data_IF_272331035787
#
_entry.id   IF_272331035787
#
_cell.length_a   1.000
_cell.length_b   1.000
_cell.length_c   1.000
_cell.angle_alpha   90.00
_cell.angle_beta   90.00
_cell.angle_gamma   90.00
#
_symmetry.space_group_name_H-M   'P 1'
#
loop_
_entity.id
_entity.type
_entity.pdbx_description
1 polymer ?
#
# COMPACT_ATOMS: atom_id res chain seq x y z
N UNK A 1 29.68 18.97 -0.35
CA UNK A 1 29.91 17.47 0.00
C UNK A 1 28.63 16.95 -0.65
N UNK A 2 29.00 15.67 -1.33
CA UNK A 2 28.29 15.17 -2.09
C UNK A 2 27.26 14.43 -1.53
N UNK A 3 25.31 14.92 -1.60
CA UNK A 3 24.57 14.70 -0.52
C UNK A 3 24.20 13.21 -1.15
N UNK A 4 25.48 12.27 -0.42
CA UNK A 4 24.88 11.18 -0.84
C UNK A 4 24.16 10.35 0.98
N UNK A 5 23.05 9.46 0.41
CA UNK A 5 22.02 9.60 1.42
C UNK A 5 21.98 8.00 1.27
N UNK A 6 22.36 6.80 2.45
CA UNK A 6 22.75 6.03 2.61
C UNK A 6 20.69 5.23 3.15
N UNK A 7 20.24 4.51 1.86
CA UNK A 7 18.69 3.77 2.09
C UNK A 7 19.06 2.51 2.97
N UNK A 8 20.14 1.96 3.72
CA UNK A 8 19.98 0.92 4.85
C UNK A 8 21.16 1.15 5.24
N UNK A 9 20.99 1.89 6.77
CA UNK A 9 21.88 2.18 7.82
C UNK A 9 22.31 0.77 8.48
N UNK A 10 23.47 0.52 8.84
CA UNK A 10 24.18 -0.19 9.37
C UNK A 10 23.76 -0.81 10.61
N UNK A 11 23.62 -2.22 11.36
CA UNK A 11 22.85 -2.33 12.57
C UNK A 11 21.33 -2.21 12.54
N UNK A 12 20.50 -1.60 11.67
CA UNK A 12 19.70 -1.30 11.79
C UNK A 12 18.54 -2.34 10.77
N UNK A 13 17.43 -2.44 10.98
CA UNK A 13 16.56 -3.26 9.97
C UNK A 13 15.82 -2.03 9.48
N UNK A 14 15.49 -2.17 7.79
CA UNK A 14 14.85 -1.52 7.38
C UNK A 14 13.44 -1.83 7.59
N UNK A 15 12.46 -1.54 8.02
CA UNK A 15 11.23 -1.42 7.87
C UNK A 15 10.45 -0.12 7.84
N UNK A 16 9.65 -0.34 7.27
CA UNK A 16 8.31 0.58 6.79
C UNK A 16 8.41 1.89 7.89
N UNK A 17 8.15 1.90 9.30
CA UNK A 17 8.40 2.64 10.02
C UNK A 17 10.09 3.66 9.99
N UNK A 18 11.06 2.64 9.70
CA UNK A 18 12.31 3.29 9.41
C UNK A 18 12.32 3.88 7.96
N UNK A 19 11.55 3.70 7.45
CA UNK A 19 11.56 4.13 5.65
C UNK A 19 10.74 5.35 6.18
N UNK A 20 9.71 5.58 6.63
CA UNK A 20 9.28 7.04 7.23
C UNK A 20 9.71 7.76 7.94
N UNK A 21 9.86 7.50 9.24
CA UNK A 21 10.36 8.23 9.90
C UNK A 21 12.11 8.78 9.86
N UNK A 22 12.73 8.03 9.24
CA UNK A 22 14.62 8.19 9.10
C UNK A 22 14.56 8.50 7.40
N UNK A 23 14.60 7.41 6.86
CA UNK A 23 15.23 7.96 5.74
C UNK A 23 14.27 8.83 4.69
N UNK A 24 12.96 8.56 4.57
CA UNK A 24 12.36 9.75 3.69
C UNK A 24 12.51 11.07 4.24
N UNK A 25 13.18 10.96 5.72
CA UNK A 25 13.33 12.29 6.12
C UNK A 25 14.23 12.93 5.76
N UNK A 26 15.53 11.84 5.75
CA UNK A 26 16.95 12.35 5.79
C UNK A 26 17.05 12.62 3.98
N UNK A 27 16.29 12.17 3.55
CA UNK A 27 15.92 12.52 1.99
C UNK A 27 15.20 13.92 1.67
N UNK A 28 14.20 14.13 2.66
CA UNK A 28 13.37 15.58 2.15
C UNK A 28 14.55 16.78 3.16
N UNK A 29 14.88 16.40 4.45
CA UNK A 29 15.89 17.42 5.04
C UNK A 29 16.77 17.92 4.29
N UNK A 30 17.48 16.90 3.25
CA UNK A 30 18.49 17.01 2.15
C UNK A 30 17.97 18.29 1.17
N UNK A 31 17.05 18.43 0.40
CA UNK A 31 16.36 19.40 -0.44
C UNK A 31 15.97 20.54 0.45
N UNK A 32 15.80 20.20 1.75
CA UNK A 32 15.20 21.71 2.48
C UNK A 32 16.10 22.31 2.55
N UNK A 33 17.42 21.58 2.34
CA UNK A 33 18.98 21.89 3.02
C UNK A 33 19.72 22.55 1.21
N UNK A 34 19.03 22.84 0.51
CA UNK A 34 19.30 23.14 -0.53
C UNK A 34 20.04 22.82 -1.53
N UNK A 35 19.59 20.88 -1.56
CA UNK A 35 20.08 19.88 -2.82
C UNK A 35 19.59 19.88 -3.64
N UNK A 36 20.28 20.00 -5.19
CA UNK A 36 19.26 19.91 -6.65
C UNK A 36 19.37 18.75 -7.12
N UNK A 37 19.95 17.94 -6.54
CA UNK A 37 20.35 16.38 -6.48
C UNK A 37 20.46 15.27 -5.30
N UNK A 38 19.78 13.97 -5.71
CA UNK A 38 20.20 13.48 -4.53
C UNK A 38 20.90 12.13 -5.23
N UNK A 39 21.80 11.76 -4.38
CA UNK A 39 22.74 10.54 -5.05
C UNK A 39 22.59 9.41 -3.62
N UNK A 40 22.19 8.65 -4.24
CA UNK A 40 21.82 7.16 -3.00
C UNK A 40 23.08 6.10 -2.91
N UNK A 41 22.83 5.88 -1.95
CA UNK A 41 23.95 4.38 -1.31
C UNK A 41 22.96 3.33 -0.92
N UNK A 42 22.97 2.24 -1.74
CA UNK A 42 22.01 1.13 -0.76
C UNK A 42 22.49 0.71 0.54
N UNK A 43 23.81 1.00 0.94
CA UNK A 43 24.34 0.74 2.25
C UNK A 43 25.45 1.58 2.93
N UNK A 44 24.86 2.17 4.31
CA UNK A 44 25.68 3.51 4.65
C UNK A 44 27.33 3.20 4.52
N UNK A 45 28.06 1.97 4.93
CA UNK A 45 29.63 1.89 5.05
C UNK A 45 30.09 1.22 3.60
N UNK A 46 29.62 0.65 2.93
CA UNK A 46 29.70 -0.10 1.87
C UNK A 46 31.27 -0.69 2.24
N UNK A 47 32.27 -0.42 1.53
CA UNK A 47 33.76 -1.24 2.31
C UNK A 47 34.37 -0.68 3.21
N UNK A 48 33.40 0.44 3.97
CA UNK A 48 35.08 0.58 4.87
C UNK A 48 34.54 0.20 6.44
N UNK A 49 33.81 -0.24 6.63
CA UNK A 49 33.23 -1.37 7.50
C UNK A 49 32.63 -2.12 7.83
N UNK A 50 33.58 -3.40 6.94
CA UNK A 50 32.42 -4.46 6.49
C UNK A 50 32.58 -5.63 7.69
N UNK A 51 33.31 -5.64 8.65
CA UNK A 51 33.80 -6.53 9.87
C UNK A 51 32.24 -6.16 10.97
N UNK A 52 32.02 -4.84 11.00
CA UNK A 52 30.97 -4.56 11.96
C UNK A 52 29.96 -3.96 11.48
N UNK A 53 29.58 -4.34 10.77
CA UNK A 53 27.96 -3.58 9.78
C UNK A 53 27.50 -5.08 9.46
N UNK A 54 25.90 -4.75 10.05
CA UNK A 54 25.03 -5.87 9.49
C UNK A 54 24.32 -5.17 8.79
N UNK A 55 23.34 -5.37 7.46
CA UNK A 55 22.47 -4.60 7.04
C UNK A 55 20.92 -5.93 6.40
N UNK A 56 19.75 -4.85 7.35
CA UNK A 56 18.41 -6.19 6.74
C UNK A 56 17.51 -5.33 6.43
N UNK A 57 16.61 -5.61 5.57
CA UNK A 57 15.22 -5.53 4.78
C UNK A 57 14.33 -6.09 5.23
N UNK A 58 13.15 -5.45 5.67
CA UNK A 58 12.25 -6.29 5.31
C UNK A 58 11.36 -6.10 4.09
N UNK A 59 10.33 -7.39 3.51
CA UNK A 59 10.10 -7.33 2.08
C UNK A 59 9.37 -6.45 1.95
N UNK A 60 8.36 -5.96 2.66
CA UNK A 60 7.45 -5.33 2.80
C UNK A 60 7.49 -4.04 2.49
N UNK A 61 8.77 -3.50 2.42
CA UNK A 61 9.90 -2.19 2.13
C UNK A 61 9.97 -1.92 0.98
N UNK A 62 10.35 -3.34 -0.12
CA UNK A 62 10.30 -3.23 -1.36
C UNK A 62 9.87 -1.80 -2.22
N UNK A 63 8.26 -2.71 -2.43
CA UNK A 63 7.56 -1.27 -2.80
C UNK A 63 7.42 0.01 -2.75
N UNK A 64 7.73 0.49 -1.40
CA UNK A 64 8.37 1.78 -0.97
C UNK A 64 9.32 2.46 -1.51
N UNK A 65 9.79 2.05 -1.35
CA UNK A 65 11.09 1.98 -2.40
C UNK A 65 11.46 2.33 -3.52
N UNK A 66 10.95 1.56 -4.22
CA UNK A 66 10.22 1.66 -5.74
C UNK A 66 9.31 2.68 -5.75
N UNK A 67 8.42 3.23 -5.29
CA UNK A 67 7.62 4.77 -5.06
C UNK A 67 8.39 5.44 -4.89
N UNK A 68 9.33 5.35 -3.85
CA UNK A 68 9.93 6.61 -3.92
C UNK A 68 10.95 7.28 -4.78
N UNK A 69 11.95 6.06 -5.23
CA UNK A 69 12.52 6.33 -6.29
C UNK A 69 12.17 6.55 -7.60
N UNK A 70 10.97 6.23 -7.92
CA UNK A 70 10.13 6.50 -9.02
C UNK A 70 9.83 7.94 -9.01
N UNK A 71 9.48 8.44 -7.93
CA UNK A 71 8.92 9.86 -7.80
C UNK A 71 10.09 10.60 -7.90
N UNK A 72 11.40 10.05 -7.36
CA UNK A 72 12.59 11.55 -7.33
C UNK A 72 12.97 11.26 -8.99
N UNK A 73 13.11 9.98 -9.34
CA UNK A 73 13.30 10.11 -10.75
C UNK A 73 12.94 11.05 -12.05
N UNK A 74 11.57 10.75 -11.63
CA UNK A 74 10.10 11.73 -12.09
C UNK A 74 10.62 13.03 -12.09
N UNK A 75 10.50 13.64 -10.69
CA UNK A 75 11.12 14.84 -10.49
C UNK A 75 12.49 15.56 -10.93
N UNK A 76 13.33 14.52 -11.05
CA UNK A 76 14.69 15.08 -11.68
C UNK A 76 14.88 14.39 -13.24
N UNK A 77 13.57 14.08 -14.00
CA UNK A 77 13.83 13.46 -15.22
C UNK A 77 15.02 12.73 -15.34
N UNK A 78 15.68 12.13 -14.70
CA UNK A 78 16.54 10.93 -14.73
C UNK A 78 16.47 10.02 -14.11
N UNK A 79 17.03 8.67 -14.09
CA UNK A 79 17.41 7.81 -13.63
C UNK A 79 18.56 8.35 -12.10
N UNK A 80 18.04 8.10 -10.97
CA UNK A 80 18.88 8.00 -9.91
C UNK A 80 20.19 7.41 -9.59
N UNK A 81 21.03 7.86 -9.52
CA UNK A 81 22.48 7.06 -8.89
C UNK A 81 22.31 6.09 -7.51
N UNK A 82 22.30 5.04 -7.84
CA UNK A 82 22.24 4.34 -6.58
C UNK A 82 24.09 3.30 -6.38
N UNK A 83 24.22 4.04 -5.42
CA UNK A 83 25.90 3.30 -4.88
C UNK A 83 25.61 1.98 -4.48
N UNK A 84 26.24 0.97 -4.67
CA UNK A 84 26.09 -0.54 -4.80
C UNK A 84 27.62 -0.93 -4.39
N UNK A 85 27.61 -1.88 -2.92
CA UNK A 85 28.48 -2.72 -2.70
C UNK A 85 28.46 -4.12 -2.87
N UNK A 86 29.10 -5.19 -2.69
CA UNK A 86 29.14 -6.71 -2.54
C UNK A 86 30.41 -6.87 -1.88
N UNK A 87 29.98 -7.13 -0.29
CA UNK A 87 30.69 -7.55 0.39
C UNK A 87 30.15 -8.51 1.49
N UNK A 88 31.05 -8.98 2.13
CA UNK A 88 29.98 -10.05 3.72
C UNK A 88 29.42 -9.68 3.86
N UNK A 89 28.89 -8.18 4.73
CA UNK A 89 28.27 -7.43 5.20
C UNK A 89 26.65 -7.53 3.93
N UNK A 90 27.01 -7.29 3.11
CA UNK A 90 25.91 -6.95 1.85
C UNK A 90 25.28 -7.54 1.36
N UNK A 91 25.87 -8.64 1.24
CA UNK A 91 25.51 -9.59 0.31
C UNK A 91 24.49 -10.82 -0.18
N UNK A 92 23.96 -10.37 1.06
CA UNK A 92 22.56 -11.12 1.43
C UNK A 92 21.28 -10.02 1.25
N UNK A 93 21.43 -8.96 1.31
CA UNK A 93 20.34 -8.25 1.34
C UNK A 93 20.29 -7.68 -0.06
N UNK A 94 21.81 -7.43 -1.22
CA UNK A 94 22.22 -7.70 -2.39
C UNK A 94 21.33 -8.94 -3.56
N UNK A 95 21.33 -9.84 -2.65
CA UNK A 95 21.35 -11.04 -3.50
C UNK A 95 19.55 -11.08 -3.37
N UNK A 96 19.04 -10.41 -1.94
CA UNK A 96 17.68 -10.87 -2.18
C UNK A 96 16.81 -10.18 -2.69
N UNK A 97 17.53 -8.36 -3.24
CA UNK A 97 17.06 -7.61 -3.97
C UNK A 97 16.92 -7.71 -5.59
N UNK A 98 18.45 -8.64 -5.94
CA UNK A 98 18.30 -9.28 -6.92
C UNK A 98 17.45 -10.24 -7.57
N UNK A 99 17.36 -11.12 -6.78
CA UNK A 99 16.29 -12.53 -6.52
C UNK A 99 14.42 -11.75 -6.80
N UNK A 100 14.39 -10.87 -5.98
CA UNK A 100 13.14 -10.71 -5.91
C UNK A 100 12.67 -9.44 -7.17
N UNK A 101 13.43 -9.26 -8.25
CA UNK A 101 13.11 -8.13 -9.30
C UNK A 101 13.36 -6.68 -8.86
N UNK A 102 13.78 -6.57 -7.62
CA UNK A 102 13.83 -4.74 -7.61
C UNK A 102 15.14 -4.30 -8.49
N UNK A 103 15.91 -4.59 -8.72
CA UNK A 103 17.18 -4.65 -9.69
C UNK A 103 16.50 -4.36 -11.10
N UNK A 104 15.74 -5.26 -11.64
CA UNK A 104 14.86 -5.75 -12.63
C UNK A 104 14.00 -4.40 -13.61
N UNK A 105 12.74 -4.23 -12.41
CA UNK A 105 11.98 -3.04 -12.22
C UNK A 105 12.62 -1.40 -12.10
N UNK A 106 13.65 -1.62 -11.30
CA UNK A 106 13.98 -0.21 -11.31
C UNK A 106 15.29 0.07 -12.18
N UNK A 107 16.05 -1.17 -13.02
CA UNK A 107 16.56 -0.52 -14.01
C UNK A 107 16.40 -0.50 -15.20
N UNK A 108 17.45 -0.12 -16.28
CA UNK A 108 17.07 -0.18 -17.71
C UNK A 108 16.84 -1.21 -18.65
N UNK A 109 16.51 -2.33 -17.79
CA UNK A 109 16.12 -3.79 -18.89
C UNK A 109 15.18 -3.68 -19.55
N UNK A 110 16.05 -3.95 -20.84
CA UNK A 110 15.04 -4.06 -22.24
C UNK A 110 13.94 -5.29 -22.60
N UNK A 111 14.08 -6.44 -21.42
CA UNK A 111 13.92 -8.15 -21.63
C UNK A 111 11.95 -7.53 -22.21
N UNK A 112 11.62 -8.32 -23.51
CA UNK A 112 10.14 -8.42 -23.84
C UNK A 112 9.14 -9.13 -23.30
N UNK A 113 9.57 -9.88 -21.55
CA UNK A 113 8.74 -10.37 -20.73
C UNK A 113 8.96 -9.32 -20.10
N UNK A 114 7.60 -9.91 -19.02
CA UNK A 114 7.31 -8.70 -17.66
C UNK A 114 8.06 -9.30 -16.49
N UNK A 115 8.53 -8.25 -15.55
CA UNK A 115 8.27 -7.45 -15.15
C UNK A 115 9.14 -6.46 -16.34
N UNK A 116 9.06 -5.57 -16.95
CA UNK A 116 9.80 -4.52 -17.65
C UNK A 116 10.45 -3.53 -16.69
N UNK A 117 11.74 -2.60 -17.28
CA UNK A 117 12.65 -2.38 -16.37
C UNK A 117 12.03 -0.85 -16.59
N UNK A 118 12.10 0.51 -15.63
CA UNK A 118 11.29 1.66 -15.81
C UNK A 118 12.35 2.34 -16.05
N UNK A 119 13.70 1.91 -15.74
CA UNK A 119 14.87 3.23 -15.97
C UNK A 119 14.58 3.85 -14.58
N UNK A 120 14.82 3.83 -13.49
CA UNK A 120 14.28 4.26 -12.16
C UNK A 120 15.65 5.08 -11.69
N UNK A 121 16.13 3.74 -11.48
CA UNK A 121 17.78 3.64 -11.07
C UNK A 121 18.85 3.29 -11.82
N UNK A 122 20.35 3.75 -11.70
CA UNK A 122 21.18 3.55 -12.25
C UNK A 122 22.37 3.40 -11.37
N UNK A 123 22.53 1.89 -11.63
CA UNK A 123 23.50 1.09 -10.59
C UNK A 123 24.62 0.56 -11.81
N UNK A 124 25.66 -0.07 -11.11
CA UNK A 124 27.06 -0.92 -11.95
C UNK A 124 26.28 -2.32 -11.82
N UNK A 125 25.91 -3.34 -12.43
CA UNK A 125 25.62 -4.86 -12.48
C UNK A 125 26.67 -5.32 -12.06
N UNK A 126 28.13 -4.96 -12.32
CA UNK A 126 29.24 -5.97 -11.81
C UNK A 126 28.88 -6.50 -10.43
N UNK A 127 28.56 -5.29 -9.68
CA UNK A 127 27.96 -6.02 -7.93
C UNK A 127 27.35 -6.73 -8.05
N UNK A 128 26.73 -7.58 -9.09
CA UNK A 128 25.80 -8.98 -9.10
C UNK A 128 26.43 -10.02 -9.45
N UNK A 129 27.15 -10.31 -8.17
CA UNK A 129 27.91 -11.59 -8.47
C UNK A 129 28.49 -12.25 -6.69
N UNK A 130 29.08 -13.44 -7.10
CA UNK A 130 29.34 -14.44 -5.69
C UNK A 130 28.15 -14.78 -4.63
N UNK A 131 27.20 -15.17 -5.05
CA UNK A 131 25.49 -14.89 -4.43
C UNK A 131 26.18 -15.98 -3.67
N UNK A 132 25.38 -16.33 -2.43
CA UNK A 132 25.80 -17.67 -0.86
C UNK A 132 24.46 -18.78 -1.51
N UNK A 133 23.54 -18.47 -2.38
CA UNK A 133 23.13 -19.11 -3.16
C UNK A 133 21.63 -19.43 -2.72
N UNK A 134 21.37 -18.78 -1.46
CA UNK A 134 19.96 -18.37 -0.83
C UNK A 134 18.79 -18.87 -1.84
N UNK A 135 17.91 -20.05 -2.11
CA UNK A 135 16.94 -20.04 -2.77
C UNK A 135 15.81 -19.04 -2.20
N UNK A 136 15.05 -18.06 -3.04
CA UNK A 136 14.27 -17.47 -3.01
C UNK A 136 13.06 -17.84 -3.95
N UNK A 137 11.81 -18.27 -3.19
CA UNK A 137 10.60 -18.79 -3.90
C UNK A 137 10.43 -18.01 -5.32
N UNK A 138 9.94 -18.68 -6.30
CA UNK A 138 9.94 -18.02 -7.32
C UNK A 138 8.93 -16.85 -6.94
N UNK A 139 7.76 -17.18 -6.32
CA UNK A 139 6.59 -16.13 -6.36
C UNK A 139 7.17 -14.85 -5.57
N UNK A 140 7.91 -14.98 -4.73
CA UNK A 140 8.49 -13.89 -4.17
C UNK A 140 9.15 -12.89 -4.90
N UNK A 141 8.55 -12.34 -5.59
CA UNK A 141 8.89 -11.10 -6.82
C UNK A 141 7.71 -9.95 -6.02
N UNK A 142 8.63 -8.52 -6.28
CA UNK A 142 8.01 -7.58 -6.72
C UNK A 142 6.97 -7.33 -7.70
N UNK A 143 6.29 -7.05 -8.22
CA UNK A 143 5.18 -6.97 -9.29
C UNK A 143 4.78 -5.45 -9.76
N UNK A 144 5.43 -4.97 -10.95
CA UNK A 144 4.60 -3.45 -11.89
C UNK A 144 3.90 -3.27 -12.00
N UNK A 145 2.43 -3.43 -12.06
CA UNK A 145 1.31 -2.81 -12.97
C UNK A 145 1.40 -1.12 -13.17
N UNK A 146 1.40 -1.28 -14.39
CA UNK A 146 1.04 -0.39 -15.51
C UNK A 146 0.17 0.51 -16.47
N UNK A 147 -0.05 1.23 -16.95
CA UNK A 147 -0.95 1.13 -18.47
C UNK A 147 0.47 1.29 -19.58
N UNK A 148 1.58 1.38 -19.15
CA UNK A 148 2.65 1.19 -19.86
C UNK A 148 3.15 -0.03 -20.59
N UNK A 149 2.35 -1.07 -19.87
CA UNK A 149 2.50 -2.66 -19.88
C UNK A 149 1.22 -2.98 -21.09
N UNK A 150 1.87 -4.12 -21.45
CA UNK A 150 0.67 -5.09 -22.54
C UNK A 150 -0.31 -4.47 -23.10
N UNK A 151 0.01 -2.96 -23.93
CA UNK A 151 -0.51 -2.19 -24.41
C UNK A 151 -1.61 -1.66 -23.91
N UNK A 152 -2.02 -1.54 -22.87
CA UNK A 152 -2.88 -1.12 -22.11
C UNK A 152 -3.11 0.16 -21.95
N UNK A 153 -2.67 1.22 -22.60
CA UNK A 153 -2.73 2.70 -22.97
C UNK A 153 -3.36 3.04 -24.17
N UNK A 154 -3.29 1.80 -24.98
CA UNK A 154 -3.75 1.56 -26.33
C UNK A 154 -5.48 1.42 -26.49
N UNK A 155 -5.37 0.06 -25.41
CA UNK A 155 -6.86 -0.72 -25.30
C UNK A 155 -7.66 -0.17 -24.72
N UNK A 156 -7.42 1.32 -23.28
CA UNK A 156 -8.08 1.89 -23.18
C UNK A 156 -8.49 3.01 -23.08
N UNK A 157 -8.28 3.34 -24.71
CA UNK A 157 -8.70 4.52 -25.21
C UNK A 157 -10.00 4.55 -25.96
N UNK A 158 -10.36 3.41 -26.52
CA UNK A 158 -11.80 2.72 -27.16
C UNK A 158 -12.92 2.88 -26.26
N UNK A 159 -12.75 2.97 -25.09
CA UNK A 159 -13.48 3.17 -23.69
C UNK A 159 -13.84 4.24 -23.94
N UNK A 160 -15.06 4.94 -23.51
CA UNK A 160 -15.38 6.23 -23.64
C UNK A 160 -16.09 6.66 -21.93
N UNK A 161 -16.21 5.19 -21.55
CA UNK A 161 -16.70 5.65 -19.85
C UNK A 161 -15.97 5.40 -19.07
N UNK A 162 -15.46 5.75 -17.38
CA UNK A 162 -14.70 5.25 -17.26
C UNK A 162 -14.64 4.04 -16.04
N UNK A 163 -16.00 3.67 -16.16
CA UNK A 163 -16.83 2.08 -15.54
C UNK A 163 -16.22 1.37 -16.75
N UNK A 164 -15.88 1.46 -17.93
CA UNK A 164 -15.94 0.77 -18.90
C UNK A 164 -14.41 0.25 -19.14
N UNK A 165 -13.70 1.36 -18.80
CA UNK A 165 -12.27 1.37 -18.64
C UNK A 165 -11.44 0.55 -17.64
N UNK A 166 -12.42 0.39 -16.53
CA UNK A 166 -12.49 0.06 -14.90
C UNK A 166 -12.13 -1.67 -15.24
N UNK A 167 -13.83 -2.11 -16.03
CA UNK A 167 -13.72 -3.43 -15.89
C UNK A 167 -12.89 -4.13 -16.83
N UNK A 168 -12.34 -3.47 -18.05
CA UNK A 168 -11.45 -4.08 -18.84
C UNK A 168 -10.08 -4.27 -18.22
N UNK A 169 -9.77 -3.37 -17.53
CA UNK A 169 -8.63 -3.08 -16.54
C UNK A 169 -8.32 -4.20 -15.03
N UNK A 170 -10.14 -4.42 -14.24
CA UNK A 170 -9.89 -5.03 -13.28
C UNK A 170 -9.82 -7.14 -14.17
N UNK A 171 -11.06 -6.90 -15.05
CA UNK A 171 -10.33 -8.40 -16.03
C UNK A 171 -9.16 -8.51 -16.36
N UNK A 172 -8.15 -7.99 -17.31
CA UNK A 172 -6.78 -7.91 -16.96
C UNK A 172 -5.35 -8.29 -15.72
N UNK A 173 -6.12 -7.20 -14.76
CA UNK A 173 -5.71 -7.26 -13.59
C UNK A 173 -5.47 -8.74 -12.61
N UNK A 174 -7.14 -9.46 -12.69
CA UNK A 174 -7.72 -10.34 -12.62
C UNK A 174 -6.69 -11.77 -12.41
N UNK A 175 -6.69 -11.41 -13.74
CA UNK A 175 -5.75 -12.70 -14.35
C UNK A 175 -3.96 -12.36 -13.94
N UNK A 176 -3.75 -11.24 -13.75
CA UNK A 176 -2.25 -11.58 -13.69
C UNK A 176 -1.69 -11.44 -12.14
N UNK A 177 -3.23 -11.04 -11.21
CA UNK A 177 -2.92 -10.68 -9.97
C UNK A 177 -2.98 -12.15 -9.48
N UNK A 178 -3.66 -13.39 -10.17
CA UNK A 178 -3.73 -14.64 -9.84
C UNK A 178 -2.53 -15.34 -9.88
N UNK A 179 -2.19 -15.45 -11.38
CA UNK A 179 -0.84 -15.79 -11.43
C UNK A 179 0.52 -15.19 -10.42
N UNK A 180 0.41 -14.42 -10.43
CA UNK A 180 1.41 -13.83 -9.51
C UNK A 180 1.40 -14.08 -7.68
N UNK A 181 0.15 -14.27 -7.41
CA UNK A 181 -0.18 -14.41 -5.93
C UNK A 181 -0.91 -15.53 -5.29
N UNK A 182 -1.47 -16.12 -6.41
CA UNK A 182 -2.45 -17.77 -5.91
C UNK A 182 -1.92 -18.43 -4.99
N UNK A 183 -0.52 -19.07 -5.63
CA UNK A 183 0.05 -19.77 -4.84
C UNK A 183 0.40 -19.48 -3.57
N UNK A 184 0.95 -18.31 -3.37
CA UNK A 184 0.86 -17.81 -1.81
C UNK A 184 -0.11 -17.62 -1.22
N UNK A 185 -1.26 -17.58 -1.54
CA UNK A 185 -2.32 -17.53 -0.68
C UNK A 185 -2.58 -18.72 -0.22
N UNK A 186 -2.74 -19.96 -1.10
CA UNK A 186 -2.76 -20.76 -0.83
C UNK A 186 -2.01 -21.62 0.72
N UNK A 187 -0.46 -21.16 0.62
CA UNK A 187 0.58 -21.20 1.41
C UNK A 187 -0.23 -21.26 3.01
N UNK A 188 -1.28 -20.19 3.55
CA UNK A 188 -1.74 -19.85 4.54
C UNK A 188 -2.79 -20.41 4.72
N UNK A 189 -3.19 -21.08 6.03
CA UNK A 189 -4.23 -21.74 6.35
C UNK A 189 -5.79 -20.45 6.44
N UNK A 190 -5.56 -19.58 6.34
CA UNK A 190 -6.33 -18.56 6.83
C UNK A 190 -6.59 -17.69 5.46
N UNK A 191 -5.79 -17.74 4.56
CA UNK A 191 -6.23 -17.14 2.90
C UNK A 191 -7.05 -18.30 1.95
N UNK A 192 -6.36 -19.75 2.33
CA UNK A 192 -6.53 -20.37 1.65
C UNK A 192 -8.45 -20.19 0.97
N UNK A 193 -9.03 -19.97 2.08
CA UNK A 193 -10.81 -20.37 1.68
C UNK A 193 -11.19 -19.19 1.08
N UNK A 194 -10.33 -17.59 1.23
CA UNK A 194 -10.91 -16.70 1.29
C UNK A 194 -9.62 -15.77 -0.07
N UNK A 195 -8.79 -16.91 -0.61
CA UNK A 195 -8.47 -16.49 -1.98
C UNK A 195 -8.69 -15.88 -3.20
N UNK A 196 -10.21 -15.76 -3.18
CA UNK A 196 -11.06 -15.34 -4.69
C UNK A 196 -11.08 -14.23 -3.96
N UNK A 197 -11.56 -13.68 -2.88
CA UNK A 197 -11.68 -12.49 -2.22
C UNK A 197 -10.20 -11.38 -2.72
N UNK A 198 -9.35 -12.22 -1.76
CA UNK A 198 -7.96 -11.40 -1.85
C UNK A 198 -7.94 -11.45 -3.12
N UNK A 199 -7.65 -12.49 -4.11
CA UNK A 199 -7.56 -11.90 -5.99
C UNK A 199 -8.16 -10.45 -6.13
N UNK A 200 -9.52 -10.74 -5.94
CA UNK A 200 -10.32 -9.63 -6.86
C UNK A 200 -9.98 -8.13 -5.88
N UNK A 201 -9.80 -8.28 -4.46
CA UNK A 201 -9.56 -6.93 -3.91
C UNK A 201 -8.28 -6.52 -4.24
N UNK A 202 -7.24 -7.21 -4.70
CA UNK A 202 -6.35 -6.75 -4.74
C UNK A 202 -6.04 -6.18 -6.88
N UNK A 203 -6.80 -6.83 -7.10
CA UNK A 203 -6.75 -6.54 -8.34
C UNK A 203 -7.96 -4.68 -8.76
N UNK A 204 -8.87 -4.35 -7.41
CA UNK A 204 -9.59 -3.38 -7.78
C UNK A 204 -8.74 -2.47 -7.17
N UNK A 205 -7.43 -2.64 -6.27
CA UNK A 205 -6.54 -1.61 -6.06
C UNK A 205 -5.57 -1.54 -6.56
N UNK A 206 -5.08 -2.11 -7.10
CA UNK A 206 -4.15 -2.24 -8.83
C UNK A 206 -4.64 -1.40 -9.75
N UNK A 207 -6.04 -1.53 -9.80
CA UNK A 207 -6.59 -1.07 -10.92
C UNK A 207 -7.20 0.78 -10.67
N UNK A 208 -7.48 0.80 -9.70
CA UNK A 208 -7.59 2.18 -8.86
C UNK A 208 -6.56 3.04 -9.04
N UNK A 209 -4.97 2.30 -8.68
CA UNK A 209 -4.07 2.91 -8.42
C UNK A 209 -3.35 2.94 -10.13
N UNK A 210 -3.63 2.54 -11.06
CA UNK A 210 -2.87 2.67 -12.41
C UNK A 210 -4.26 3.10 -12.86
N UNK A 211 -5.46 3.39 -12.54
CA UNK A 211 -6.71 4.34 -13.76
C UNK A 211 -6.66 5.82 -12.79
N UNK A 212 -6.86 5.68 -11.69
CA UNK A 212 -7.16 7.15 -11.11
C UNK A 212 -6.21 7.70 -10.48
N UNK A 213 -5.20 6.98 -10.16
CA UNK A 213 -4.09 7.59 -9.54
C UNK A 213 -3.01 7.91 -10.55
N UNK A 214 -3.05 6.95 -11.84
CA UNK A 214 -2.17 7.41 -13.27
C UNK A 214 -1.10 6.91 -12.65
N UNK A 215 -0.81 6.15 -11.98
CA UNK A 215 0.66 5.90 -11.38
C UNK A 215 1.05 4.31 -11.56
N UNK A 216 2.37 4.21 -11.49
CA UNK A 216 2.50 2.63 -11.46
C UNK A 216 2.61 2.05 -9.84
N UNK A 217 1.89 0.75 -9.88
CA UNK A 217 1.86 -0.12 -8.79
C UNK A 217 2.72 -1.26 -8.44
N UNK A 218 2.98 -0.74 -7.63
CA UNK A 218 4.50 -1.64 -6.85
C UNK A 218 3.43 -2.60 -5.72
N UNK A 219 3.44 -4.19 -5.98
CA UNK A 219 3.26 -4.96 -4.91
C UNK A 219 4.06 -6.23 -4.97
N UNK A 220 4.17 -6.82 -3.29
CA UNK A 220 4.68 -7.83 -3.27
C UNK A 220 4.18 -8.51 -2.02
N UNK A 221 4.11 -9.95 -2.06
CA UNK A 221 3.58 -10.88 -1.63
C UNK A 221 4.68 -11.75 -0.56
N UNK A 222 4.63 -11.79 0.32
CA UNK A 222 5.72 -12.90 1.26
C UNK A 222 5.36 -13.47 2.09
N UNK A 223 6.06 -14.76 2.06
CA UNK A 223 5.37 -15.90 3.27
C UNK A 223 6.63 -16.09 3.75
N UNK A 224 6.72 -15.92 5.14
CA UNK A 224 7.90 -16.78 5.96
C UNK A 224 7.06 -17.58 6.61
N UNK A 225 8.08 -17.74 7.62
CA UNK A 225 7.63 -19.66 8.67
C UNK A 225 6.29 -18.88 9.48
N UNK A 226 6.27 -17.88 9.78
CA UNK A 226 5.12 -17.22 10.75
C UNK A 226 3.53 -16.35 9.98
N UNK A 227 4.16 -15.93 8.95
CA UNK A 227 3.31 -15.00 8.48
C UNK A 227 2.96 -14.61 6.98
N UNK A 228 2.38 -14.62 6.30
CA UNK A 228 2.12 -14.21 5.02
C UNK A 228 1.67 -12.91 5.05
N UNK A 229 2.87 -11.55 4.33
CA UNK A 229 3.12 -10.62 4.41
C UNK A 229 2.48 -10.12 3.03
N UNK A 230 1.95 -8.90 2.75
CA UNK A 230 1.40 -8.41 1.41
C UNK A 230 1.73 -6.62 1.83
N UNK A 231 2.38 -6.26 0.62
CA UNK A 231 2.66 -5.10 0.49
C UNK A 231 2.36 -4.39 -1.00
N UNK A 232 1.15 -2.96 -0.87
CA UNK A 232 1.16 -2.63 -2.37
C UNK A 232 1.61 -0.87 -2.12
N UNK A 233 2.11 -0.55 -2.71
CA UNK A 233 2.41 0.77 -2.83
C UNK A 233 2.37 1.53 -4.31
N UNK A 234 1.97 2.62 -4.39
CA UNK A 234 1.56 3.52 -5.83
C UNK A 234 2.81 5.15 -5.62
N UNK A 235 2.23 5.60 -6.28
CA UNK A 235 3.41 7.18 -6.37
C UNK A 235 2.71 7.95 -6.97
N UNK A 236 1.27 7.58 -6.83
CA UNK A 236 0.32 8.56 -7.79
C UNK A 236 -0.51 9.84 -6.68
N UNK A 237 -1.32 10.42 -7.02
CA UNK A 237 -1.98 11.22 -6.28
C UNK A 237 -2.43 10.97 -4.95
N UNK A 238 -2.46 10.28 -4.37
CA UNK A 238 -3.04 9.85 -2.89
C UNK A 238 -4.02 10.28 -3.01
N UNK A 239 -4.73 9.90 -1.64
CA UNK A 239 -6.29 9.76 -1.72
C UNK A 239 -7.11 11.18 -1.61
N UNK A 240 -6.30 11.95 -1.31
CA UNK A 240 -6.79 13.64 -1.42
C UNK A 240 -7.48 13.74 -2.33
N UNK A 241 -6.48 13.71 -3.53
CA UNK A 241 -6.99 14.07 -4.97
C UNK A 241 -7.68 12.93 -5.41
N UNK A 242 -7.85 11.96 -5.17
CA UNK A 242 -8.67 10.94 -5.86
C UNK A 242 -9.81 11.08 -5.25
N UNK A 243 -10.04 11.34 -4.05
CA UNK A 243 -11.66 11.41 -3.70
C UNK A 243 -12.03 12.59 -4.48
N UNK A 244 -11.31 13.42 -5.09
CA UNK A 244 -12.49 15.28 -5.55
C UNK A 244 -12.91 14.62 -6.83
N UNK A 245 -12.41 13.22 -7.38
CA UNK A 245 -13.17 12.75 -8.42
C UNK A 245 -14.46 12.39 -8.21
N UNK A 246 -14.39 11.89 -7.00
CA UNK A 246 -15.47 11.32 -6.96
C UNK A 246 -17.42 11.83 -6.61
N UNK A 247 -18.33 11.64 -7.65
CA UNK A 247 -19.20 11.93 -7.56
C UNK A 247 -20.55 11.61 -7.00
N UNK A 248 -20.61 12.79 -6.06
CA UNK A 248 -21.91 12.64 -5.38
C UNK A 248 -22.75 11.81 -5.44
N UNK A 249 -23.69 10.35 -4.68
CA UNK A 249 -24.93 9.93 -4.88
C UNK A 249 -26.16 10.21 -3.78
N UNK A 250 -27.12 9.77 -4.11
CA UNK A 250 -28.25 9.63 -3.19
C UNK A 250 -27.65 9.25 -2.16
N UNK A 251 -26.65 8.51 -1.59
CA UNK A 251 -26.37 7.81 -0.22
C UNK A 251 -24.95 8.18 0.25
N UNK A 252 -24.29 8.61 -0.40
CA UNK A 252 -22.76 9.75 -0.44
C UNK A 252 -22.30 10.86 -1.26
N UNK A 253 -22.21 11.71 0.03
CA UNK A 253 -21.87 12.92 -0.41
C UNK A 253 -20.20 13.19 -0.37
N UNK A 254 -19.45 13.90 -1.17
CA UNK A 254 -18.18 14.09 -1.07
C UNK A 254 -17.86 14.90 0.37
N UNK A 255 -16.23 14.08 1.20
CA UNK A 255 -16.18 15.10 2.05
C UNK A 255 -16.77 14.78 2.98
N UNK A 256 -18.60 13.90 3.27
CA UNK A 256 -18.84 14.37 4.17
C UNK A 256 -19.21 13.23 5.41
N UNK A 257 -18.15 12.39 5.84
CA UNK A 257 -17.54 11.67 6.80
C UNK A 257 -16.51 12.50 7.02
N UNK A 258 -15.44 13.20 6.12
CA UNK A 258 -14.24 13.99 6.96
C UNK A 258 -14.46 15.47 7.55
N UNK A 259 -15.97 16.27 6.56
CA UNK A 259 -16.27 17.32 6.75
C UNK A 259 -16.74 17.14 8.56
N UNK A 260 -17.05 15.58 9.19
CA UNK A 260 -18.02 15.96 10.29
C UNK A 260 -16.46 15.57 11.64
N UNK A 261 -15.63 14.71 11.09
CA UNK A 261 -14.55 14.10 11.41
C UNK A 261 -13.74 15.54 12.21
N UNK A 262 -14.03 16.35 11.33
CA UNK A 262 -12.99 17.67 11.23
C UNK A 262 -13.54 18.59 13.02
N UNK A 263 -15.04 18.54 12.78
CA UNK A 263 -16.02 19.27 13.69
C UNK A 263 -15.16 18.62 15.14
N UNK A 264 -14.77 17.27 15.41
CA UNK A 264 -14.37 16.88 16.50
C UNK A 264 -13.33 16.76 16.93
N UNK A 265 -12.58 17.52 16.28
CA UNK A 265 -10.71 17.67 16.50
C UNK A 265 -10.33 17.16 18.17
N UNK A 266 -9.72 16.38 18.51
CA UNK A 266 -9.29 15.74 19.76
C UNK A 266 -7.64 15.39 19.85
N UNK A 267 -7.04 15.80 19.39
CA UNK A 267 -5.37 15.87 19.16
C UNK A 267 -4.70 17.04 19.26
N UNK A 268 -4.53 17.46 20.04
CA UNK A 268 -4.29 18.69 20.55
C UNK A 268 -2.41 19.08 20.11
N UNK A 269 -1.83 17.86 19.94
CA UNK A 269 0.12 17.93 19.68
C UNK A 269 -0.23 17.53 18.41
N UNK A 270 -1.01 17.64 17.17
CA UNK A 270 -1.09 17.16 15.90
C UNK A 270 -1.60 18.33 14.94
N UNK A 271 -1.34 18.84 13.96
CA UNK A 271 -1.48 20.10 13.09
C UNK A 271 -2.60 19.42 12.65
N UNK A 272 -3.45 20.39 12.50
CA UNK A 272 -4.80 20.20 11.29
C UNK A 272 -4.58 19.73 9.71
N UNK A 273 -3.07 19.94 9.42
CA UNK A 273 -2.87 19.67 8.08
C UNK A 273 -2.56 17.96 8.32
N UNK A 274 -2.38 17.72 9.47
CA UNK A 274 -1.84 16.07 9.14
C UNK A 274 -3.51 15.08 9.58
N UNK A 275 -4.16 16.21 10.92
CA UNK A 275 -5.64 15.43 10.67
C UNK A 275 -6.37 15.66 9.81
N UNK A 276 -6.01 16.50 8.96
CA UNK A 276 -6.83 16.06 7.71
C UNK A 276 -6.52 15.21 6.57
N UNK A 277 -5.12 14.64 6.79
CA UNK A 277 -5.09 13.42 5.96
C UNK A 277 -5.35 12.11 6.68
N UNK A 278 -5.59 12.13 8.10
CA UNK A 278 -5.85 11.02 8.80
C UNK A 278 -7.78 11.23 8.35
N UNK A 279 -8.49 12.13 8.09
CA UNK A 279 -9.75 11.89 8.17
C UNK A 279 -9.55 11.77 6.40
N UNK A 280 -9.53 12.43 6.02
CA UNK A 280 -9.32 11.49 3.91
C UNK A 280 -9.44 9.83 4.37
N UNK A 281 -8.40 9.14 5.37
CA UNK A 281 -8.44 8.36 4.77
C UNK A 281 -9.58 7.34 5.37
N UNK A 282 -10.13 7.89 6.71
CA UNK A 282 -11.32 7.41 7.07
C UNK A 282 -12.54 7.57 5.92
N UNK A 283 -12.50 9.16 5.50
CA UNK A 283 -13.43 9.09 4.29
C UNK A 283 -13.38 8.13 3.10
N UNK A 284 -12.31 7.80 2.73
CA UNK A 284 -12.28 7.31 1.77
C UNK A 284 -12.51 5.40 1.77
N UNK A 285 -12.25 5.05 3.40
CA UNK A 285 -12.80 3.88 3.82
C UNK A 285 -14.04 3.47 3.79
N UNK A 286 -14.99 4.91 4.32
CA UNK A 286 -16.31 5.09 4.23
C UNK A 286 -16.84 4.90 2.80
N UNK A 287 -16.72 5.62 1.86
CA UNK A 287 -16.78 5.74 0.44
C UNK A 287 -16.47 3.86 0.13
N UNK A 288 -15.70 3.35 0.25
CA UNK A 288 -15.00 2.20 0.12
C UNK A 288 -16.02 0.87 0.17
N UNK A 289 -16.77 1.25 1.41
CA UNK A 289 -17.61 0.11 2.04
C UNK A 289 -18.94 0.66 1.46
N UNK A 290 -19.17 1.45 0.68
CA UNK A 290 -20.66 2.29 0.50
C UNK A 290 -20.92 1.52 -0.89
N UNK A 291 -19.63 1.07 -1.76
CA UNK A 291 -19.63 0.43 -2.78
C UNK A 291 -20.12 -0.89 -3.50
N UNK A 292 -21.19 -1.28 -4.60
CA UNK A 292 -21.56 -2.32 -5.01
C UNK A 292 -20.28 -3.67 -5.06
N UNK A 293 -19.28 -2.94 -5.02
CA UNK A 293 -17.66 -4.30 -5.24
C UNK A 293 -17.21 -4.53 -4.04
N UNK A 294 -16.35 -5.41 -3.86
CA UNK A 294 -15.16 -5.52 -2.94
C UNK A 294 -14.09 -4.47 -2.84
N UNK A 295 -13.57 -3.59 -2.16
CA UNK A 295 -12.33 -2.96 -2.48
C UNK A 295 -12.00 -3.08 -1.46
N UNK A 296 -11.11 -1.70 -0.71
CA UNK A 296 -9.49 -1.59 0.29
C UNK A 296 -10.76 -1.67 1.97
N UNK A 297 -11.99 -1.06 2.20
CA UNK A 297 -12.84 -1.60 3.31
C UNK A 297 -12.76 -3.28 3.23
N UNK A 298 -13.30 -3.75 2.15
CA UNK A 298 -13.21 -5.63 2.21
C UNK A 298 -11.87 -5.98 2.34
N UNK A 299 -10.51 -5.06 2.37
CA UNK A 299 -9.52 -5.58 2.33
C UNK A 299 -9.28 -6.17 4.20
N UNK A 300 -9.44 -4.81 4.50
CA UNK A 300 -9.20 -4.68 6.09
C UNK A 300 -9.98 -5.47 6.71
N UNK A 301 -11.11 -5.56 6.48
CA UNK A 301 -11.94 -6.40 7.69
C UNK A 301 -11.96 -7.86 6.97
N UNK A 302 -11.30 -8.35 5.83
CA UNK A 302 -11.17 -9.63 5.46
C UNK A 302 -9.56 -10.11 6.33
N UNK A 303 -8.92 -9.02 6.59
CA UNK A 303 -7.83 -9.34 7.17
C UNK A 303 -7.51 -9.74 8.32
N UNK A 304 -8.47 -8.63 8.77
CA UNK A 304 -8.29 -8.29 10.65
C UNK A 304 -9.88 -9.32 10.85
N UNK A 305 -10.45 -9.39 10.61
CA UNK A 305 -11.98 -10.54 11.02
C UNK A 305 -11.45 -11.62 10.38
N UNK A 306 -11.34 -12.16 9.10
CA UNK A 306 -11.05 -13.21 8.27
C UNK A 306 -9.81 -13.91 8.57
N UNK A 307 -8.80 -13.01 8.21
CA UNK A 307 -7.64 -13.63 8.96
C UNK A 307 -6.61 -13.39 10.21
N UNK A 308 -7.13 -12.92 11.08
CA UNK A 308 -6.87 -12.53 12.33
C UNK A 308 -5.58 -11.29 12.39
N UNK A 309 -5.52 -10.91 10.96
CA UNK A 309 -4.10 -10.29 10.42
C UNK A 309 -4.08 -8.57 11.01
N UNK A 310 -3.09 -8.19 10.91
CA UNK A 310 -3.01 -6.57 10.89
C UNK A 310 -3.10 -5.84 9.29
N UNK A 311 -3.64 -4.88 9.57
CA UNK A 311 -3.94 -3.98 8.37
C UNK A 311 -3.64 -3.13 8.59
N UNK A 312 -2.54 -2.59 7.70
CA UNK A 312 -2.16 -0.70 7.74
C UNK A 312 -2.33 0.04 5.88
N UNK A 313 -2.71 1.44 6.66
CA UNK A 313 -2.96 2.22 5.74
C UNK A 313 -2.20 3.31 5.70
N UNK A 314 -1.51 3.79 4.80
CA UNK A 314 -0.39 5.05 5.13
C UNK A 314 -1.12 5.65 3.84
N UNK A 315 -1.18 7.25 3.92
CA UNK A 315 -1.56 8.12 3.30
C UNK A 315 -0.47 9.53 3.58
N UNK A 316 0.00 10.14 2.58
CA UNK A 316 0.52 11.41 2.75
C UNK A 316 1.38 11.24 3.69
N UNK A 317 1.72 11.91 5.38
CA UNK A 317 1.70 11.82 6.47
C UNK A 317 1.42 11.50 7.97
N UNK A 318 0.32 10.06 7.35
CA UNK A 318 -0.55 9.37 8.41
C UNK A 318 -0.93 8.30 8.07
N UNK A 319 -0.76 7.15 9.11
CA UNK A 319 -1.20 5.85 8.79
C UNK A 319 -2.10 5.43 10.02
N UNK A 320 -3.20 4.76 9.60
CA UNK A 320 -3.61 4.01 10.90
C UNK A 320 -3.36 2.25 10.17
N UNK A 321 -3.53 2.02 12.01
CA UNK A 321 -2.88 0.43 12.21
C UNK A 321 -4.36 -0.24 12.70
N UNK A 322 -4.78 -1.55 11.64
CA UNK A 322 -6.04 -1.72 11.94
C UNK A 322 -5.96 -2.99 12.66
N UNK A 323 -6.29 -3.97 13.76
CA UNK A 323 -5.67 -5.51 14.03
C UNK A 323 -7.04 -5.44 14.99
N UNK A 324 -7.05 -7.15 15.66
CA UNK A 324 -8.13 -7.62 16.25
C UNK A 324 -8.47 -6.72 17.61
N UNK A 325 -7.37 -5.68 17.96
CA UNK A 325 -7.54 -4.76 19.24
C UNK A 325 -9.25 -3.87 19.00
N UNK A 326 -9.23 -4.23 17.96
CA UNK A 326 -10.54 -3.16 17.52
C UNK A 326 -11.49 -4.01 16.65
N UNK A 327 -11.88 -5.54 17.05
CA UNK A 327 -12.29 -5.81 16.88
C UNK A 327 -14.24 -5.92 16.65
N UNK A 328 -14.40 -5.09 17.36
CA UNK A 328 -15.83 -4.70 18.32
C UNK A 328 -16.27 -3.55 17.02
N UNK A 329 -15.56 -3.08 16.92
CA UNK A 329 -15.83 -1.75 16.01
C UNK A 329 -15.98 -2.30 14.19
N UNK A 330 -14.66 -3.25 14.20
CA UNK A 330 -15.18 -3.48 13.00
C UNK A 330 -16.19 -4.44 12.58
N UNK A 331 -16.51 -5.50 13.32
CA UNK A 331 -17.59 -5.87 13.25
C UNK A 331 -18.85 -5.39 13.04
N UNK A 332 -19.07 -4.41 13.85
CA UNK A 332 -20.16 -3.38 14.20
C UNK A 332 -20.27 -2.34 12.08
N UNK A 333 -18.93 -1.98 11.70
CA UNK A 333 -19.10 -1.56 10.67
C UNK A 333 -18.92 -3.11 9.21
N UNK A 334 -18.54 -3.84 9.10
CA UNK A 334 -18.75 -5.61 8.70
C UNK A 334 -20.46 -5.65 8.54
N UNK A 335 -20.70 -5.59 9.50
CA UNK A 335 -22.07 -5.72 9.56
C UNK A 335 -22.66 -5.10 8.58
N UNK A 336 -22.52 -3.59 9.07
CA UNK A 336 -23.51 -3.06 8.02
C UNK A 336 -23.22 -2.78 6.87
N UNK A 337 -21.70 -3.09 6.32
CA UNK A 337 -21.29 -3.34 5.02
C UNK A 337 -21.88 -4.56 4.16
N UNK A 338 -22.27 -5.36 4.57
CA UNK A 338 -22.77 -7.16 4.23
C UNK A 338 -24.09 -6.32 4.08
N UNK A 339 -25.16 -5.90 4.46
CA UNK A 339 -26.15 -5.70 4.42
C UNK A 339 -26.66 -4.24 2.92
N UNK A 340 -25.22 -3.27 2.83
CA UNK A 340 -25.13 -2.30 1.93
C UNK A 340 -25.12 -3.13 0.27
N UNK A 341 -24.21 -4.49 1.01
CA UNK A 341 -23.40 -5.19 -0.42
C UNK A 341 -24.80 -6.31 -0.77
N UNK A 342 -25.79 -6.28 0.42
CA UNK A 342 -26.69 -7.16 -0.18
C UNK A 342 -27.88 -6.33 -0.72
N UNK A 343 -28.34 -5.14 -0.43
CA UNK A 343 -28.87 -4.28 -1.20
C UNK A 343 -28.51 -4.21 -2.46
N UNK A 344 -27.51 -3.84 -2.45
CA UNK A 344 -27.20 -3.61 -4.34
C UNK A 344 -27.44 -4.76 -5.16
N UNK A 345 -27.09 -5.88 -4.45
CA UNK A 345 -27.43 -7.22 -4.91
C UNK A 345 -29.05 -7.38 -5.90
N UNK A 346 -29.63 -7.49 -4.67
CA UNK A 346 -31.61 -7.44 -4.49
C UNK A 346 -31.52 -6.36 -5.80
N UNK A 347 -30.86 -5.30 -5.52
CA UNK A 347 -31.35 -4.06 -7.18
C UNK A 347 -30.95 -5.05 -8.19
N UNK A 348 -29.75 -4.89 -8.35
CA UNK A 348 -29.11 -5.81 -9.66
C UNK A 348 -29.60 -7.01 -10.21
N UNK A 349 -30.31 -7.79 -9.28
CA UNK A 349 -31.23 -8.93 -9.38
C UNK A 349 -32.39 -8.63 -9.81
N UNK A 350 -33.05 -6.98 -10.10
CA UNK A 350 -34.01 -6.62 -9.87
C UNK A 350 -35.35 -7.39 -8.85
N UNK A 351 -34.92 -7.36 -7.82
CA UNK A 351 -35.79 -7.77 -7.09
C UNK A 351 -36.36 -6.70 -5.76
N UNK A 352 -35.92 -5.43 -5.82
CA UNK A 352 -36.33 -3.93 -5.63
C UNK A 352 -36.33 -3.20 -6.35
N UNK A 353 -37.04 -2.56 -6.24
CA UNK A 353 -37.11 -0.60 -7.11
C UNK A 353 -36.28 -0.16 -6.85
N UNK A 354 -35.80 0.94 -7.90
CA UNK A 354 -34.36 1.99 -8.00
C UNK A 354 -35.31 2.93 -6.05
N UNK A 355 -36.18 3.27 -6.32
CA UNK A 355 -36.64 3.92 -5.27
C UNK A 355 -36.67 3.40 -3.52
N UNK A 356 -36.88 1.80 -4.01
CA UNK A 356 -36.89 1.31 -2.44
C UNK A 356 -34.62 1.13 -2.06
N UNK A 357 -34.19 0.80 -3.48
CA UNK A 357 -32.51 1.15 -3.08
C UNK A 357 -31.89 2.04 -2.61
N UNK A 358 -32.68 3.17 -3.00
CA UNK A 358 -32.01 4.58 -2.73
C UNK A 358 -32.32 4.79 -1.22
N UNK A 359 -33.24 4.75 -0.90
CA UNK A 359 -33.68 4.64 0.33
C UNK A 359 -33.31 3.71 1.27
N UNK A 360 -32.56 2.64 1.45
CA UNK A 360 -32.64 1.60 1.92
C UNK A 360 -30.49 1.97 2.10
N UNK A 361 -30.12 2.60 1.13
CA UNK A 361 -29.02 2.68 1.13
C UNK A 361 -28.24 3.86 1.92
N UNK A 362 -29.47 4.79 1.65
CA UNK A 362 -29.31 6.01 2.87
C UNK A 362 -29.30 5.47 4.02
N UNK A 363 -30.47 4.95 4.54
CA UNK A 363 -30.45 4.88 5.96
C UNK A 363 -28.95 4.18 6.40
N UNK A 364 -28.23 2.92 5.71
CA UNK A 364 -27.77 2.44 5.82
C UNK A 364 -25.98 3.06 5.49
N UNK A 365 -26.20 3.85 5.04
CA UNK A 365 -24.82 5.02 4.64
C UNK A 365 -24.88 6.20 5.91
N UNK A 366 -25.68 6.34 6.70
CA UNK A 366 -25.90 7.35 7.31
C UNK A 366 -25.61 6.79 8.46
N UNK A 367 -25.84 5.08 8.71
CA UNK A 367 -25.46 4.04 10.20
C UNK A 367 -24.20 3.84 10.40
N UNK A 368 -23.58 3.72 8.78
CA UNK A 368 -22.27 3.36 8.70
C UNK A 368 -21.66 4.56 8.74
N UNK A 369 -21.95 5.54 8.71
CA UNK A 369 -20.99 7.09 8.75
C UNK A 369 -20.95 7.07 10.33
N UNK A 370 -22.24 6.48 11.11
CA UNK A 370 -21.79 6.91 13.03
C UNK A 370 -21.09 5.57 13.61
N UNK A 371 -20.81 4.42 12.77
CA UNK A 371 -20.05 3.72 12.99
C UNK A 371 -18.43 3.81 12.80
N UNK A 372 -18.25 4.58 11.96
CA UNK A 372 -17.00 4.95 11.60
C UNK A 372 -16.44 6.56 12.03
N UNK A 373 -17.25 7.16 12.71
CA UNK A 373 -17.22 8.25 13.87
C UNK A 373 -17.05 7.91 15.15
N UNK A 374 -17.46 6.74 15.72
CA UNK A 374 -17.39 6.06 16.89
C UNK A 374 -16.23 5.54 16.52
N UNK A 375 -15.77 4.35 15.65
CA UNK A 375 -14.30 3.97 15.66
C UNK A 375 -13.20 4.90 15.46
N UNK A 376 -13.20 5.98 14.57
CA UNK A 376 -12.33 7.22 15.08
C UNK A 376 -11.79 7.65 16.13
N UNK A 377 -13.55 8.15 16.85
CA UNK A 377 -13.50 8.18 18.44
C UNK A 377 -12.36 7.72 19.64
N UNK A 378 -12.51 6.16 18.86
CA UNK A 378 -12.09 4.99 19.80
C UNK A 378 -10.13 4.99 19.54
N UNK A 379 -9.98 5.56 17.85
CA UNK A 379 -8.83 5.55 17.42
C UNK A 379 -7.96 6.50 17.93
N UNK A 380 -8.56 7.90 18.47
CA UNK A 380 -7.85 8.42 18.69
C UNK A 380 -7.46 8.91 20.51
N UNK A 381 -8.65 8.78 20.89
CA UNK A 381 -8.36 8.41 22.17
C UNK A 381 -7.35 7.53 22.66
N UNK A 382 -7.27 6.12 22.06
CA UNK A 382 -5.91 5.41 22.49
C UNK A 382 -5.52 6.33 22.09
N UNK A 383 -4.61 7.10 21.12
CA UNK A 383 -3.72 8.10 20.97
C UNK A 383 -3.17 8.41 21.57
N UNK A 384 -4.27 9.59 22.15
CA UNK A 384 -4.15 10.66 23.29
C UNK A 384 -3.69 10.14 24.93
N UNK A 385 -4.05 8.56 25.18
CA UNK A 385 -3.58 7.88 26.47
C UNK A 385 -2.32 7.09 25.89
N UNK A 386 -1.85 6.84 24.85
CA UNK A 386 -0.63 5.54 24.42
C UNK A 386 -0.49 5.57 23.28
N UNK A 387 0.25 6.70 23.53
CA UNK A 387 1.11 6.87 21.46
C UNK A 387 2.21 5.60 21.10
N UNK A 388 2.82 4.42 21.67
CA UNK A 388 3.07 3.84 21.65
C UNK A 388 2.36 2.60 21.32
N UNK A 389 1.48 2.56 21.90
CA UNK A 389 0.55 1.61 20.98
C UNK A 389 -0.35 1.78 20.27
N UNK A 390 -0.56 2.98 19.77
CA UNK A 390 -1.72 3.33 18.94
C UNK A 390 -1.86 2.70 17.86
N UNK A 391 -2.71 2.58 17.31
CA UNK A 391 -3.52 2.75 15.83
C UNK A 391 -3.57 3.87 14.89
N UNK A 392 -2.79 4.90 15.76
CA UNK A 392 -2.32 6.09 14.84
C UNK A 392 -1.11 6.15 14.84
N UNK A 393 -0.36 6.82 13.41
CA UNK A 393 1.08 7.40 13.11
C UNK A 393 0.90 8.62 12.53
N UNK A 394 1.88 9.21 12.96
CA UNK A 394 1.89 10.69 12.15
C UNK A 394 3.45 10.93 12.10
N UNK A 395 3.70 11.28 10.61
CA UNK A 395 5.06 11.91 10.17
C UNK A 395 5.28 13.10 10.06
N UNK A 396 6.37 13.31 9.83
CA UNK A 396 6.94 15.14 9.85
C UNK A 396 7.08 15.03 7.76
N UNK A 397 7.40 13.71 7.09
CA UNK A 397 7.03 14.31 5.99
C UNK A 397 6.46 13.60 5.32
N UNK A 398 5.58 14.68 4.45
CA UNK A 398 4.60 13.26 3.55
C UNK A 398 5.07 12.72 1.95
N UNK A 399 4.88 11.84 1.91
CA UNK A 399 5.30 10.46 0.76
C UNK A 399 3.85 10.64 -0.09
N UNK A 400 3.67 10.87 -1.39
CA UNK A 400 2.79 10.96 -2.10
C UNK A 400 2.45 9.12 -2.43
N UNK A 401 0.81 9.22 -2.76
CA UNK A 401 0.64 8.03 -3.10
C UNK A 401 -0.04 7.44 -1.69
N UNK A 402 -0.63 6.00 -1.93
CA UNK A 402 -0.65 5.29 -0.64
C UNK A 402 -0.08 4.20 -0.76
N UNK A 403 0.02 3.75 0.39
CA UNK A 403 0.89 2.75 1.18
C UNK A 403 -0.04 1.79 1.82
N UNK A 404 -0.47 0.35 1.17
CA UNK A 404 -0.89 -0.84 2.49
C UNK A 404 0.07 -1.73 2.33
N UNK A 405 -0.07 -1.99 3.59
CA UNK A 405 0.20 -3.86 4.32
C UNK A 405 -0.35 -4.28 4.72
N UNK A 406 -0.56 -5.58 4.58
CA UNK A 406 -0.78 -6.81 5.38
C UNK A 406 -0.19 -7.35 5.93
N UNK A 407 -0.08 -8.25 7.22
CA UNK A 407 0.33 -9.41 8.24
C UNK A 407 -0.92 -10.14 8.39
N UNK A 408 -1.03 -11.58 7.78
CA UNK A 408 -1.57 -12.53 8.67
C UNK A 408 -0.75 -13.96 9.23
N UNK A 409 -1.30 -13.96 10.12
CA UNK A 409 -0.19 -15.11 10.84
C UNK A 409 -0.62 -16.45 9.87
N UNK A 410 0.52 -17.42 9.42
CA UNK A 410 0.34 -18.97 8.91
C UNK A 410 -1.05 -19.61 9.65
N UNK A 411 -0.84 -19.62 10.68
CA UNK A 411 -1.05 -20.57 11.79
C UNK A 411 -2.24 -20.40 12.61
N UNK A 412 -3.05 -20.81 13.35
CA UNK A 412 -3.87 -19.89 14.73
C UNK A 412 -2.95 -20.35 16.01
N UNK A 413 -1.81 -20.85 15.44
CA UNK A 413 -1.31 -21.37 17.48
C UNK A 413 -0.13 -20.70 17.64
N UNK A 414 0.34 -19.22 16.47
CA UNK A 414 1.77 -19.04 16.88
C UNK A 414 1.82 -17.35 17.54
N UNK A 415 0.16 -17.27 17.85
CA UNK A 415 -0.18 -16.23 18.76
C UNK A 415 0.16 -15.58 19.99
N UNK A 416 0.97 -16.71 20.53
CA UNK A 416 0.97 -17.10 21.85
C UNK A 416 2.76 -16.57 22.69
N UNK A 417 3.17 -16.00 21.62
CA UNK A 417 4.46 -15.38 22.11
C UNK A 417 4.69 -13.61 22.47
#
# INVERSE_FOLDING_TARGET
MPNIKSVIKSNVNLTSYKFYTDFLKEVAESYRNGATDIDLQLFENGDNDIYSSTYHIDPIVVPLLLSLTEQLSKYHKKALSLGLHNNQATIDVLEFLVKCDFFHISGNNINPNFPKGRNILQFDPLFFGSFKGKVLRTQHRVRAYSLEDDGLAIAIKDFEIEEEKRDFLMSHYTYKVRDHFQELLFDNELTIDLHNIYIDILSELITNAVLHSKSNAYALMFVDRFKTKFSISDNGVGFEISMKSKISSNYYELNSLKNELSKQNTISNISSAILNNLHTIFDTLYYSALKERHGLFDLMVTVVLGSQGYFRIHSENSQIIISNRMMEELKSLENIRNQIYIIHNTYALNQISQLEWEKMLQIKSQSLKCCFIDFYKKAVDKYSVDIKYSSLRFFLVKFRGVHIEVEIPNNQGDDNI
#
